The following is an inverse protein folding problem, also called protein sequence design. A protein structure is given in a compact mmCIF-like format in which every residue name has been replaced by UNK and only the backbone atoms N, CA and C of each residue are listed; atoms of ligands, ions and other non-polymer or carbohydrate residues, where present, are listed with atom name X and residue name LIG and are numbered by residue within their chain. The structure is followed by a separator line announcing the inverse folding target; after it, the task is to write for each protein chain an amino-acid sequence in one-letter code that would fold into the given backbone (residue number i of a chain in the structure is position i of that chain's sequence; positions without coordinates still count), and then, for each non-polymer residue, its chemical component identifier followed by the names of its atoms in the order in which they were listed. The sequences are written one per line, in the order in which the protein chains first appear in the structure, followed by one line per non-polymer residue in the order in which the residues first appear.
data_IF_525975891047
#
_entry.id   IF_525975891047
#
_cell.length_a   1.000
_cell.length_b   1.000
_cell.length_c   1.000
_cell.angle_alpha   90.00
_cell.angle_beta   90.00
_cell.angle_gamma   90.00
#
_symmetry.space_group_name_H-M   'P 1'
#
loop_
_entity.id
_entity.type
_entity.pdbx_description
1 polymer ?
#
# COMPACT_ATOMS: atom_id res chain seq x y z
N UNK A 1 -52.78 6.81 26.03
CA UNK A 1 -52.81 7.34 24.66
C UNK A 1 -52.17 8.07 24.27
N UNK A 2 -51.26 8.16 23.26
CA UNK A 2 -50.40 7.74 23.33
C UNK A 2 -50.25 9.40 22.00
N UNK A 3 -49.03 10.45 22.10
CA UNK A 3 -47.35 9.87 21.91
C UNK A 3 -47.01 10.63 20.71
N UNK A 4 -46.04 11.85 20.48
CA UNK A 4 -45.52 12.48 19.67
C UNK A 4 -44.78 11.92 18.96
N UNK A 5 -45.18 12.02 17.53
CA UNK A 5 -44.28 11.98 16.48
C UNK A 5 -43.60 13.17 15.54
N UNK A 6 -42.83 13.77 16.49
CA UNK A 6 -41.85 14.86 16.29
C UNK A 6 -41.01 14.48 14.88
N UNK A 7 -41.39 15.01 13.56
CA UNK A 7 -40.86 15.15 12.02
C UNK A 7 -39.87 15.96 11.94
N UNK A 8 -38.61 15.58 12.27
CA UNK A 8 -37.26 17.08 12.14
C UNK A 8 -37.69 16.66 10.64
N UNK A 9 -37.12 18.10 10.58
CA UNK A 9 -36.70 18.76 8.98
C UNK A 9 -35.29 18.29 8.36
N UNK A 10 -34.88 17.06 8.11
CA UNK A 10 -33.63 16.84 7.36
C UNK A 10 -33.18 17.23 6.37
N UNK A 11 -32.42 18.46 6.55
CA UNK A 11 -31.26 19.58 5.89
C UNK A 11 -31.21 18.91 4.22
N UNK A 12 -31.75 19.90 3.41
CA UNK A 12 -31.42 19.40 1.85
C UNK A 12 -30.20 19.91 1.52
N UNK A 13 -29.10 20.29 2.32
CA UNK A 13 -27.78 20.53 1.75
C UNK A 13 -26.77 19.24 1.77
N UNK A 14 -27.35 18.33 2.44
CA UNK A 14 -26.34 17.18 2.20
C UNK A 14 -26.59 16.39 0.60
N UNK A 15 -27.82 15.77 0.97
CA UNK A 15 -28.67 15.31 -0.46
C UNK A 15 -27.74 15.92 -1.97
N UNK A 16 -27.80 17.20 -2.11
CA UNK A 16 -27.24 18.27 -3.72
C UNK A 16 -25.78 17.53 -3.63
N UNK A 17 -24.91 17.48 -1.87
CA UNK A 17 -23.58 17.23 -2.21
C UNK A 17 -23.37 16.16 -2.76
N UNK A 18 -24.05 14.76 -2.51
CA UNK A 18 -23.64 13.22 -2.76
C UNK A 18 -24.43 13.07 -4.34
N UNK A 19 -25.11 14.31 -4.98
CA UNK A 19 -25.67 14.05 -6.13
C UNK A 19 -24.24 14.65 -7.34
N UNK A 20 -23.58 15.65 -6.75
CA UNK A 20 -22.91 15.94 -7.76
C UNK A 20 -21.55 15.17 -7.46
N UNK A 21 -21.05 14.21 -6.45
CA UNK A 21 -20.11 13.41 -6.57
C UNK A 21 -20.68 12.54 -7.67
N UNK A 22 -21.69 11.83 -7.16
CA UNK A 22 -22.15 10.56 -8.51
C UNK A 22 -22.07 11.33 -9.56
N UNK A 23 -22.52 12.26 -10.32
CA UNK A 23 -22.48 12.86 -11.38
C UNK A 23 -21.20 13.57 -11.87
N UNK A 24 -20.23 13.64 -10.67
CA UNK A 24 -18.81 13.68 -11.49
C UNK A 24 -18.39 12.62 -11.62
N UNK A 25 -18.68 11.44 -10.94
CA UNK A 25 -17.96 10.23 -11.59
C UNK A 25 -18.29 9.44 -13.11
N UNK A 26 -19.79 9.64 -13.15
CA UNK A 26 -20.21 9.57 -14.67
C UNK A 26 -20.16 10.46 -15.73
N UNK A 27 -19.44 11.44 -15.09
CA UNK A 27 -19.39 12.45 -16.07
C UNK A 27 -18.35 11.91 -17.45
N UNK A 28 -18.39 12.16 -18.94
CA UNK A 28 -17.43 12.10 -19.73
C UNK A 28 -16.16 13.00 -19.27
N UNK A 29 -15.75 14.10 -18.48
CA UNK A 29 -14.82 14.23 -18.37
C UNK A 29 -13.87 13.32 -17.00
N UNK A 30 -14.33 12.72 -16.37
CA UNK A 30 -14.00 11.95 -15.46
C UNK A 30 -13.40 10.29 -16.18
N UNK A 31 -14.55 9.65 -17.24
CA UNK A 31 -14.42 8.66 -18.18
C UNK A 31 -12.95 9.15 -18.93
N UNK A 32 -12.69 10.37 -19.75
CA UNK A 32 -11.72 10.46 -20.03
C UNK A 32 -10.48 10.58 -19.42
N UNK A 33 -10.86 11.02 -18.28
CA UNK A 33 -9.10 10.91 -17.50
C UNK A 33 -9.06 9.73 -17.11
N UNK A 34 -9.93 8.97 -16.68
CA UNK A 34 -9.52 7.54 -16.16
C UNK A 34 -9.33 6.16 -17.70
N UNK A 35 -9.81 7.05 -18.72
CA UNK A 35 -9.23 6.58 -20.11
C UNK A 35 -7.72 6.62 -20.38
N UNK A 36 -7.50 7.97 -20.57
CA UNK A 36 -6.04 8.71 -20.17
C UNK A 36 -5.22 7.55 -19.10
N UNK A 37 -5.71 7.90 -18.30
CA UNK A 37 -4.77 7.02 -17.55
C UNK A 37 -4.58 5.56 -17.75
N UNK A 38 -5.57 5.10 -18.47
CA UNK A 38 -5.12 3.43 -19.47
C UNK A 38 -4.18 3.52 -20.70
N UNK A 39 -4.38 4.56 -21.21
CA UNK A 39 -3.58 4.63 -22.32
C UNK A 39 -2.32 5.23 -22.36
N UNK A 40 -1.62 5.60 -21.80
CA UNK A 40 -0.40 6.80 -21.59
C UNK A 40 0.47 5.95 -22.03
N UNK A 41 0.81 5.78 -23.17
CA UNK A 41 2.03 5.08 -23.93
C UNK A 41 3.11 5.54 -23.65
N UNK A 42 3.02 6.85 -23.09
CA UNK A 42 4.95 7.07 -22.69
C UNK A 42 4.77 6.17 -21.49
N UNK A 43 4.31 5.89 -21.02
CA UNK A 43 4.56 4.72 -19.64
C UNK A 43 4.87 3.64 -20.08
N UNK A 44 4.74 3.05 -21.01
CA UNK A 44 5.09 1.80 -21.64
C UNK A 44 6.54 2.12 -21.77
N UNK A 45 7.15 3.56 -22.28
CA UNK A 45 8.38 3.34 -22.02
C UNK A 45 9.29 3.38 -20.92
N UNK A 46 8.90 3.06 -19.96
CA UNK A 46 9.25 3.31 -18.51
C UNK A 46 9.46 1.74 -18.17
N UNK A 47 8.15 1.15 -18.36
CA UNK A 47 8.81 -0.30 -18.03
C UNK A 47 9.84 -1.26 -19.02
N UNK A 48 10.80 -1.97 -18.82
CA UNK A 48 11.58 -2.66 -19.60
C UNK A 48 10.65 -3.46 -20.13
N UNK A 49 10.78 -3.70 -21.85
CA UNK A 49 10.24 -4.38 -22.87
C UNK A 49 10.03 -5.95 -22.22
N UNK A 50 9.68 -6.45 -21.43
CA UNK A 50 9.24 -7.88 -21.03
C UNK A 50 8.70 -8.83 -22.12
N UNK A 51 9.31 -8.90 -22.74
CA UNK A 51 8.94 -10.01 -24.17
C UNK A 51 7.72 -10.50 -23.81
N UNK A 52 6.66 -10.39 -24.31
CA UNK A 52 5.29 -10.82 -23.74
C UNK A 52 5.23 -12.15 -24.16
N UNK A 53 5.65 -13.16 -23.89
CA UNK A 53 5.37 -14.74 -23.67
C UNK A 53 6.40 -15.63 -22.65
N UNK A 54 6.19 -15.28 -21.75
CA UNK A 54 6.14 -16.55 -20.30
C UNK A 54 6.01 -15.22 -19.26
N UNK A 55 4.83 -16.12 -18.35
CA UNK A 55 4.71 -16.78 -17.26
C UNK A 55 6.15 -16.59 -16.49
N UNK A 56 6.33 -15.81 -15.77
CA UNK A 56 7.13 -16.45 -14.34
C UNK A 56 8.31 -16.12 -14.36
N UNK A 57 9.43 -15.46 -15.17
CA UNK A 57 11.01 -15.49 -15.23
C UNK A 57 11.40 -14.05 -15.23
N UNK A 58 10.84 -13.10 -14.32
CA UNK A 58 11.62 -12.07 -14.16
C UNK A 58 13.03 -12.77 -13.97
N UNK A 59 14.52 -11.87 -14.64
CA UNK A 59 15.89 -12.31 -14.63
C UNK A 59 16.17 -12.49 -13.32
N UNK A 60 17.32 -13.24 -12.94
CA UNK A 60 17.74 -13.96 -11.66
C UNK A 60 18.27 -12.25 -10.89
N UNK A 61 18.71 -11.35 -11.98
CA UNK A 61 19.02 -10.02 -11.69
C UNK A 61 18.07 -9.18 -10.77
N UNK A 62 16.75 -8.94 -11.41
CA UNK A 62 15.50 -8.25 -11.20
C UNK A 62 14.90 -9.02 -9.90
N UNK A 63 15.16 -10.43 -10.05
CA UNK A 63 14.45 -10.70 -8.58
C UNK A 63 15.41 -10.69 -7.33
N UNK A 64 16.81 -10.60 -7.50
CA UNK A 64 17.29 -10.20 -6.54
C UNK A 64 17.36 -8.74 -6.38
N UNK A 65 17.13 -7.42 -7.24
CA UNK A 65 17.21 -6.58 -6.84
C UNK A 65 15.77 -5.93 -6.04
N UNK A 66 14.39 -6.73 -6.53
CA UNK A 66 13.45 -6.97 -5.65
C UNK A 66 13.45 -7.21 -4.02
N UNK A 67 13.99 -8.08 -4.31
CA UNK A 67 14.33 -8.81 -2.45
C UNK A 67 14.87 -8.09 -1.96
N UNK A 68 16.33 -7.09 -2.11
CA UNK A 68 17.38 -6.39 -1.95
C UNK A 68 16.06 -5.04 -1.37
N UNK A 69 15.38 -4.80 -2.40
CA UNK A 69 14.64 -3.58 -2.09
C UNK A 69 13.72 -3.74 -1.01
N UNK A 70 12.61 -4.63 -1.17
CA UNK A 70 11.76 -5.30 -0.21
C UNK A 70 12.42 -5.23 1.01
N UNK A 71 13.94 -6.10 1.26
CA UNK A 71 14.63 -6.11 2.56
C UNK A 71 15.01 -4.28 3.24
N UNK A 72 15.49 -3.64 2.51
CA UNK A 72 15.21 -2.58 3.02
C UNK A 72 14.16 -1.73 3.40
N UNK A 73 13.03 -2.17 2.61
CA UNK A 73 12.13 -1.45 3.15
C UNK A 73 11.13 -1.92 4.33
N UNK A 74 10.97 -3.15 4.51
CA UNK A 74 11.36 -3.82 6.06
C UNK A 74 12.26 -3.60 6.84
N UNK A 75 13.20 -3.40 6.67
CA UNK A 75 14.65 -2.93 7.94
C UNK A 75 14.09 -1.64 8.47
N UNK A 76 13.46 -0.91 7.44
CA UNK A 76 13.08 0.59 7.60
C UNK A 76 12.08 0.68 8.28
N UNK A 77 10.88 -0.51 8.18
CA UNK A 77 10.03 -0.30 9.01
C UNK A 77 9.87 -0.88 10.35
N UNK A 78 10.41 -1.81 10.45
CA UNK A 78 11.15 -2.92 11.58
C UNK A 78 11.47 -1.66 12.95
N UNK A 79 12.51 -0.80 12.31
CA UNK A 79 13.00 0.03 13.11
C UNK A 79 12.90 1.40 13.07
N UNK A 80 11.18 1.15 12.98
CA UNK A 80 10.96 2.76 12.65
C UNK A 80 11.54 3.55 12.05
N UNK A 81 12.47 4.07 10.93
CA UNK A 81 13.86 4.88 10.49
C UNK A 81 12.85 5.80 9.34
N UNK A 82 13.48 7.31 9.05
CA UNK A 82 12.51 7.49 8.46
C UNK A 82 12.66 7.51 6.66
N UNK A 83 11.51 7.48 5.50
CA UNK A 83 11.80 6.94 4.55
C UNK A 83 12.32 8.35 3.71
N UNK A 84 12.07 9.91 4.44
CA UNK A 84 13.24 11.32 4.15
C UNK A 84 14.34 10.33 4.13
N UNK A 85 15.13 9.68 4.92
CA UNK A 85 16.77 9.67 5.23
C UNK A 85 17.04 8.03 3.84
N UNK A 86 15.49 7.45 3.39
CA UNK A 86 16.06 6.31 2.36
C UNK A 86 16.76 7.24 0.45
N UNK A 87 15.99 8.26 0.32
CA UNK A 87 16.95 9.07 -0.64
C UNK A 87 18.37 9.74 -0.63
N UNK A 88 18.88 9.93 0.50
CA UNK A 88 20.02 9.46 0.49
C UNK A 88 20.64 8.27 1.07
N UNK A 89 20.19 7.56 1.73
CA UNK A 89 20.86 6.30 2.03
C UNK A 89 21.16 5.41 0.46
N UNK A 90 20.02 5.47 -0.75
CA UNK A 90 20.15 4.56 -1.63
C UNK A 90 21.96 5.43 -2.58
N UNK A 91 21.48 6.86 -2.71
CA UNK A 91 22.82 7.64 -3.15
C UNK A 91 23.89 7.09 -2.64
N UNK A 92 24.33 6.96 -0.99
CA UNK A 92 25.12 6.34 -0.50
C UNK A 92 25.74 4.82 -0.58
N UNK A 93 25.17 3.76 -0.61
CA UNK A 93 24.95 2.61 -1.07
C UNK A 93 25.59 2.44 -2.66
N UNK A 94 25.48 3.51 -3.51
CA UNK A 94 25.70 3.40 -4.94
C UNK A 94 27.22 3.59 -4.98
N UNK A 95 27.97 4.59 -3.79
CA UNK A 95 29.44 4.70 -3.70
C UNK A 95 30.05 3.81 -2.83
N UNK A 96 29.23 3.54 -1.73
CA UNK A 96 30.00 2.33 -1.17
C UNK A 96 30.22 1.39 -1.87
N UNK A 97 29.26 0.61 -2.09
CA UNK A 97 29.00 -0.36 -3.56
C UNK A 97 28.89 -0.47 -5.03
N UNK A 98 30.26 0.16 -4.97
CA UNK A 98 30.61 0.20 -6.90
C UNK A 98 30.80 -1.11 -7.15
N UNK A 99 30.90 -1.90 -7.38
CA UNK A 99 31.30 -2.95 -7.77
C UNK A 99 29.74 -4.10 -7.66
N UNK A 100 28.60 -3.84 -6.95
CA UNK A 100 27.34 -4.64 -6.88
C UNK A 100 26.73 -4.08 -7.67
N UNK A 101 26.73 -4.69 -8.61
CA UNK A 101 25.02 -4.36 -9.66
C UNK A 101 24.02 -4.11 -9.53
N UNK A 102 24.10 -5.07 -7.90
CA UNK A 102 22.62 -4.83 -7.07
C UNK A 102 22.26 -3.20 -6.85
N UNK A 103 23.25 -3.02 -6.06
CA UNK A 103 23.49 -1.51 -5.54
C UNK A 103 23.41 -1.00 -6.20
N UNK A 104 24.28 -0.81 -7.22
CA UNK A 104 23.88 0.38 -8.15
C UNK A 104 22.17 0.61 -9.20
N UNK A 105 22.11 -0.37 -9.25
CA UNK A 105 20.76 -0.92 -9.73
C UNK A 105 19.70 -0.70 -9.27
N UNK A 106 19.55 -0.17 -7.75
CA UNK A 106 18.75 0.25 -6.30
C UNK A 106 18.02 1.44 -6.73
N UNK A 107 16.80 0.91 -6.86
CA UNK A 107 15.85 2.31 -7.24
C UNK A 107 14.93 2.33 -6.02
N UNK A 108 15.05 2.71 -4.78
CA UNK A 108 13.91 2.70 -3.32
C UNK A 108 13.79 3.90 -3.13
N UNK A 109 13.23 5.33 -3.78
CA UNK A 109 13.01 6.26 -3.07
C UNK A 109 11.80 5.96 -2.38
N UNK A 110 11.13 7.28 -1.31
CA UNK A 110 10.04 7.52 -0.72
C UNK A 110 9.08 7.12 -0.84
N UNK A 111 8.72 7.35 -2.43
CA UNK A 111 7.05 6.82 -3.15
C UNK A 111 7.21 5.42 -3.29
N UNK A 112 8.12 4.61 -3.76
CA UNK A 112 8.25 3.66 -4.06
C UNK A 112 8.52 2.36 -2.75
N UNK A 113 8.73 2.80 -1.63
CA UNK A 113 8.80 2.24 -0.38
C UNK A 113 7.51 2.37 0.18
N UNK A 114 6.90 3.44 0.40
CA UNK A 114 5.56 3.90 0.53
C UNK A 114 4.28 2.58 -0.30
N UNK A 115 4.65 2.71 -1.55
CA UNK A 115 4.11 1.53 -1.94
C UNK A 115 4.65 0.15 -1.42
N UNK A 116 5.72 -0.23 -1.60
CA UNK A 116 5.83 -1.62 -0.84
C UNK A 116 5.37 -1.86 0.90
N UNK A 117 5.11 -0.79 1.49
CA UNK A 117 5.01 -1.11 3.01
C UNK A 117 3.05 -1.22 2.33
N UNK A 118 2.33 -0.02 1.62
CA UNK A 118 1.10 -0.13 1.70
C UNK A 118 0.48 -1.25 0.97
N UNK A 119 1.11 -2.01 -0.17
CA UNK A 119 -0.01 -2.44 -1.25
C UNK A 119 0.98 -3.95 -0.56
N UNK A 120 2.05 -4.04 -0.30
CA UNK A 120 2.81 -5.70 -0.19
C UNK A 120 3.22 -6.03 1.22
N UNK A 121 3.67 -5.48 1.94
CA UNK A 121 3.80 -5.85 3.32
C UNK A 121 2.72 -5.74 4.09
N UNK A 122 1.96 -4.76 3.81
CA UNK A 122 0.26 -4.89 5.50
C UNK A 122 -0.31 -5.59 4.94
N UNK A 123 -1.21 -6.21 3.64
CA UNK A 123 -1.78 -6.76 3.11
C UNK A 123 -1.35 -8.58 3.41
N UNK A 124 0.16 -8.50 3.33
CA UNK A 124 0.62 -9.84 3.79
C UNK A 124 1.11 -10.38 5.05
N UNK A 125 1.00 -8.85 6.09
CA UNK A 125 1.04 -9.08 7.08
C UNK A 125 -0.31 -9.73 8.01
N UNK A 126 -1.11 -8.95 7.33
CA UNK A 126 -2.37 -9.25 7.65
C UNK A 126 -3.45 -10.55 7.15
N UNK A 127 -2.77 -11.00 6.28
CA UNK A 127 -3.00 -12.29 5.58
C UNK A 127 -2.27 -13.56 6.83
N UNK A 128 -0.76 -13.27 6.75
CA UNK A 128 -0.28 -14.09 7.59
C UNK A 128 -0.84 -14.48 8.56
N UNK A 129 -1.83 -13.12 9.36
CA UNK A 129 -1.71 -13.38 11.21
C UNK A 129 -3.35 -13.75 10.81
N UNK A 130 -4.21 -13.96 9.66
CA UNK A 130 -5.73 -14.35 9.67
C UNK A 130 -5.27 -15.85 9.34
N UNK A 131 -4.44 -16.49 8.60
CA UNK A 131 -3.65 -17.48 8.52
C UNK A 131 -3.31 -18.40 9.63
N UNK A 132 -2.62 -17.70 10.51
CA UNK A 132 -2.34 -18.45 11.90
C UNK A 132 -3.44 -18.69 12.65
N UNK A 133 -4.06 -17.45 12.75
CA UNK A 133 -5.38 -17.44 13.43
C UNK A 133 -6.61 -18.90 13.16
N UNK A 134 -6.55 -19.10 11.65
CA UNK A 134 -7.55 -20.05 11.32
C UNK A 134 -7.19 -21.53 11.13
N UNK A 135 -5.35 -21.46 11.16
CA UNK A 135 -5.00 -22.98 11.09
C UNK A 135 -5.09 -23.73 12.38
N UNK A 136 -5.22 -23.55 13.66
CA UNK A 136 -5.12 -24.27 14.80
C UNK A 136 -6.46 -24.36 15.83
N UNK A 137 -7.54 -23.45 14.95
CA UNK A 137 -9.14 -23.40 15.26
C UNK A 137 -8.89 -22.61 16.73
N UNK A 138 -8.06 -22.00 17.35
CA UNK A 138 -7.94 -21.69 18.65
C UNK A 138 -8.91 -20.64 18.66
N UNK A 139 -9.39 -20.47 19.90
CA UNK A 139 -10.48 -19.07 20.33
C UNK A 139 -9.37 -18.38 20.93
N UNK A 140 -10.10 -16.94 20.47
CA UNK A 140 -9.04 -15.93 20.53
C UNK A 140 -9.87 -14.93 20.97
N UNK A 141 -9.62 -14.01 21.52
CA UNK A 141 -10.42 -12.91 22.95
C UNK A 141 -9.49 -11.72 22.68
N UNK A 142 -9.98 -10.84 21.59
CA UNK A 142 -9.66 -9.54 21.17
C UNK A 142 -10.09 -8.18 22.43
N UNK A 143 -9.13 -7.95 23.48
CA UNK A 143 -8.61 -7.06 23.95
C UNK A 143 -8.14 -5.69 23.99
N UNK A 144 -9.24 -4.59 23.66
CA UNK A 144 -8.64 -3.44 23.34
C UNK A 144 -8.78 -2.77 24.30
N UNK A 145 -7.48 -2.20 25.20
CA UNK A 145 -7.58 -1.35 26.27
C UNK A 145 -7.79 -0.13 25.42
N UNK A 146 -8.74 0.89 26.71
CA UNK A 146 -8.72 1.99 25.47
C UNK A 146 -7.79 3.04 26.68
N UNK A 147 -7.12 2.74 27.43
CA UNK A 147 -6.62 3.95 28.00
C UNK A 147 -5.61 4.40 27.19
N UNK A 148 -4.71 5.59 27.51
CA UNK A 148 -4.31 6.59 26.74
C UNK A 148 -2.82 6.21 26.07
N UNK A 149 -2.47 4.51 25.92
CA UNK A 149 -0.92 4.31 25.79
C UNK A 149 -1.17 3.05 24.68
N UNK A 150 -0.87 3.50 23.27
CA UNK A 150 -1.13 2.70 21.96
C UNK A 150 -0.24 1.33 22.27
N UNK A 151 -1.04 0.31 22.99
CA UNK A 151 -0.70 -1.30 23.23
C UNK A 151 -1.45 -2.16 22.87
N UNK A 152 -1.81 -2.14 21.56
CA UNK A 152 -2.42 -3.17 21.51
C UNK A 152 -1.97 -4.56 21.64
N UNK A 153 -2.42 -5.34 22.93
CA UNK A 153 -1.92 -6.79 22.96
C UNK A 153 -2.21 -7.99 22.45
N UNK A 154 -2.71 -8.68 22.03
CA UNK A 154 -2.86 -9.65 20.88
C UNK A 154 -2.84 -11.06 21.92
N UNK A 155 -3.76 -11.41 23.04
CA UNK A 155 -3.57 -12.96 24.00
C UNK A 155 -4.07 -13.75 23.00
N UNK A 156 -3.44 -14.96 22.83
CA UNK A 156 -3.41 -16.29 22.55
C UNK A 156 -3.60 -16.97 23.58
N UNK A 157 -4.33 -18.03 23.63
CA UNK A 157 -4.92 -18.93 24.75
C UNK A 157 -4.76 -19.92 24.25
#
# INVERSE_FOLDING_TARGET
MESDSDTTPTTPRKKAKLSKVKQHLTSKKHQAKMEMRKSSGLLQKFFPKTSASTSGLSSNEDTKLAAAELAMTYHTVKHNLSYNSQDCSIKLNKIIYVDSKTATNLRLARTKMEALVTEVLGPHSLQSVIDQLNKDNVFYCLQTDASNKKILNCFLW
#
